data_IF_742938359642
#
_entry.id   IF_742938359642
#
_cell.length_a   1.000
_cell.length_b   1.000
_cell.length_c   1.000
_cell.angle_alpha   90.00
_cell.angle_beta   90.00
_cell.angle_gamma   90.00
#
_symmetry.space_group_name_H-M   'P 1'
#
loop_
_entity.id
_entity.type
_entity.pdbx_description
1 polymer ?
#
# COMPACT_ATOMS: atom_id res chain seq x y z
N UNK A 1 10.92 36.33 -24.25
CA UNK A 1 11.00 34.39 -24.32
C UNK A 1 9.70 34.25 -24.18
N UNK A 2 9.17 33.26 -25.57
CA UNK A 2 8.08 32.66 -25.73
C UNK A 2 7.57 31.36 -24.92
N UNK A 3 6.43 31.58 -23.82
CA UNK A 3 6.55 30.70 -23.26
C UNK A 3 5.83 29.15 -23.91
N UNK A 4 6.40 28.08 -23.95
CA UNK A 4 6.79 27.25 -24.68
C UNK A 4 5.42 26.40 -24.09
N UNK A 5 4.36 25.90 -24.84
CA UNK A 5 2.77 25.43 -24.90
C UNK A 5 3.33 23.60 -24.51
N UNK A 6 2.27 23.32 -23.42
CA UNK A 6 2.69 21.83 -22.70
C UNK A 6 2.39 20.92 -23.93
N UNK A 7 2.95 20.08 -23.92
CA UNK A 7 2.67 19.06 -25.34
C UNK A 7 1.50 18.22 -25.22
N UNK A 8 1.11 17.86 -24.19
CA UNK A 8 0.24 17.17 -24.01
C UNK A 8 -0.78 17.49 -23.99
N UNK A 9 -1.14 18.96 -23.12
CA UNK A 9 -2.11 19.79 -23.56
C UNK A 9 -2.52 20.12 -25.15
N UNK A 10 -1.77 20.31 -26.19
CA UNK A 10 -1.26 20.33 -27.21
C UNK A 10 -2.07 19.14 -28.30
N UNK A 11 -2.23 17.83 -27.63
CA UNK A 11 -2.45 16.41 -27.96
C UNK A 11 -3.61 16.78 -27.85
N UNK A 12 -4.36 16.70 -26.52
CA UNK A 12 -5.72 16.77 -26.28
C UNK A 12 -6.59 17.96 -26.61
N UNK A 13 -5.93 18.78 -27.37
CA UNK A 13 -6.61 19.92 -28.15
C UNK A 13 -7.12 21.03 -27.00
N UNK A 14 -6.44 21.01 -26.17
CA UNK A 14 -6.96 21.82 -24.81
C UNK A 14 -6.32 23.91 -26.06
N UNK A 15 -7.47 24.54 -26.04
CA UNK A 15 -7.16 25.15 -26.41
C UNK A 15 -6.59 26.95 -25.62
N UNK A 16 -6.42 26.70 -24.47
CA UNK A 16 -5.45 27.34 -23.88
C UNK A 16 -4.55 26.06 -23.16
N UNK A 17 -3.44 26.32 -23.60
CA UNK A 17 -2.38 25.45 -23.12
C UNK A 17 -1.55 26.30 -21.64
N UNK A 18 -1.33 25.46 -21.28
CA UNK A 18 -0.79 25.95 -19.61
C UNK A 18 0.53 25.87 -19.67
N UNK A 19 0.66 27.18 -18.79
CA UNK A 19 2.70 27.24 -18.30
C UNK A 19 3.57 25.92 -18.45
N UNK A 20 4.24 25.82 -18.71
CA UNK A 20 5.38 24.53 -18.80
C UNK A 20 6.83 24.48 -17.77
N UNK A 21 6.30 24.83 -16.34
CA UNK A 21 7.56 24.74 -15.45
C UNK A 21 8.11 23.05 -15.35
N UNK A 22 7.54 21.89 -15.97
CA UNK A 22 8.21 20.71 -15.82
C UNK A 22 8.35 20.36 -17.29
N UNK A 23 9.75 19.36 -17.17
CA UNK A 23 10.06 18.66 -18.74
C UNK A 23 10.88 18.89 -19.67
N UNK A 24 11.21 20.04 -19.34
CA UNK A 24 12.20 20.89 -19.81
C UNK A 24 11.99 21.14 -21.40
N UNK A 25 12.97 21.80 -22.34
CA UNK A 25 12.66 22.01 -23.81
C UNK A 25 11.99 21.01 -24.76
N UNK A 26 12.53 19.48 -24.60
CA UNK A 26 12.27 18.78 -25.07
C UNK A 26 11.01 17.82 -24.85
N UNK A 27 10.37 18.26 -24.00
CA UNK A 27 9.09 17.61 -23.26
C UNK A 27 8.62 18.43 -22.54
N UNK A 28 8.34 19.84 -23.06
CA UNK A 28 7.51 20.55 -22.01
C UNK A 28 6.17 20.32 -21.67
N UNK A 29 5.98 20.02 -20.10
CA UNK A 29 4.79 19.47 -19.40
C UNK A 29 4.36 20.81 -18.32
N UNK A 30 2.80 20.90 -18.64
CA UNK A 30 2.44 21.89 -17.30
C UNK A 30 2.07 20.79 -16.25
N UNK A 31 1.88 21.87 -15.15
CA UNK A 31 2.41 20.69 -13.62
C UNK A 31 0.92 19.48 -13.50
N UNK A 32 -0.46 20.04 -14.17
CA UNK A 32 -1.21 19.12 -14.29
C UNK A 32 -0.35 17.86 -15.25
N UNK A 33 -0.12 17.96 -16.16
CA UNK A 33 0.39 16.90 -17.36
C UNK A 33 1.36 16.19 -16.10
N UNK A 34 2.50 16.59 -15.84
CA UNK A 34 3.54 16.20 -14.81
C UNK A 34 3.53 15.19 -13.85
N UNK A 35 2.17 15.85 -13.01
CA UNK A 35 1.59 15.43 -12.18
C UNK A 35 1.30 13.66 -12.62
N UNK A 36 0.22 14.02 -13.90
CA UNK A 36 -0.42 12.46 -14.19
C UNK A 36 0.62 11.43 -14.70
N UNK A 37 1.75 12.01 -15.57
CA UNK A 37 2.86 11.42 -15.82
C UNK A 37 3.79 10.79 -14.58
N UNK A 38 3.93 11.20 -13.31
CA UNK A 38 4.47 10.44 -12.33
C UNK A 38 3.67 9.76 -11.85
N UNK A 39 2.16 9.85 -11.64
CA UNK A 39 1.42 9.05 -10.45
C UNK A 39 1.52 7.48 -11.69
N UNK A 40 1.20 8.04 -13.33
CA UNK A 40 1.24 7.09 -13.88
C UNK A 40 2.82 5.69 -13.68
N UNK A 41 4.16 6.56 -13.92
CA UNK A 41 5.33 5.93 -13.52
C UNK A 41 5.10 5.20 -12.04
N UNK A 42 4.59 6.02 -10.91
CA UNK A 42 4.44 5.15 -9.81
C UNK A 42 3.66 4.22 -10.02
N UNK A 43 2.77 4.03 -10.34
CA UNK A 43 1.43 3.14 -10.36
C UNK A 43 2.29 1.80 -11.50
N UNK A 44 2.80 2.15 -12.31
CA UNK A 44 3.74 0.72 -13.11
C UNK A 44 4.85 0.25 -12.23
N UNK A 45 5.44 1.32 -11.62
CA UNK A 45 7.14 0.56 -10.78
C UNK A 45 6.68 -0.08 -9.47
N UNK A 46 5.32 0.56 -9.02
CA UNK A 46 4.09 -0.37 -8.17
C UNK A 46 3.94 -2.09 -8.87
N UNK A 47 3.50 -2.15 -9.43
CA UNK A 47 3.03 -2.96 -10.34
C UNK A 47 3.93 -3.73 -10.68
N UNK A 48 5.02 -3.67 -11.33
CA UNK A 48 6.42 -4.41 -11.63
C UNK A 48 6.97 -4.53 -10.49
N UNK A 49 6.82 -3.99 -9.04
CA UNK A 49 7.45 -4.39 -8.16
C UNK A 49 6.47 -5.71 -7.56
N UNK A 50 5.21 -5.18 -7.44
CA UNK A 50 4.30 -6.37 -6.65
C UNK A 50 4.56 -7.19 -7.38
N UNK A 51 4.21 -7.40 -9.03
CA UNK A 51 4.24 -8.57 -9.59
C UNK A 51 5.75 -9.70 -9.27
N UNK A 52 7.28 -8.80 -9.72
CA UNK A 52 8.49 -9.53 -9.26
C UNK A 52 8.67 -10.06 -7.72
N UNK A 53 7.66 -9.59 -6.60
CA UNK A 53 8.23 -9.63 -5.31
C UNK A 53 7.13 -10.52 -4.81
N UNK A 54 5.79 -10.67 -5.49
CA UNK A 54 4.88 -11.17 -4.34
C UNK A 54 3.69 -12.38 -5.70
N UNK A 55 4.40 -12.13 -6.79
CA UNK A 55 3.57 -13.08 -8.25
C UNK A 55 2.53 -12.86 -8.23
N UNK A 56 1.78 -11.35 -7.65
CA UNK A 56 0.19 -10.77 -7.96
C UNK A 56 0.37 -9.80 -9.24
N UNK A 57 -1.06 -9.61 -9.79
CA UNK A 57 -0.50 -9.02 -10.72
C UNK A 57 -1.44 -6.86 -10.27
N UNK A 58 -1.10 -6.13 -11.21
CA UNK A 58 -1.79 -4.89 -11.07
C UNK A 58 -3.41 -5.14 -10.67
N UNK A 59 -4.10 -5.74 -11.44
CA UNK A 59 -5.44 -6.19 -11.14
C UNK A 59 -5.41 -6.80 -10.06
N UNK A 60 -4.76 -7.91 -10.14
CA UNK A 60 -5.39 -8.55 -8.53
C UNK A 60 -4.56 -7.73 -6.81
N UNK A 61 -4.20 -6.95 -7.28
CA UNK A 61 -3.84 -5.72 -6.19
C UNK A 61 -4.76 -5.20 -5.66
N UNK A 62 -5.39 -4.29 -6.85
CA UNK A 62 -6.53 -3.85 -6.93
C UNK A 62 -8.05 -4.49 -6.58
N UNK A 63 -7.86 -5.38 -6.80
CA UNK A 63 -8.81 -6.49 -6.63
C UNK A 63 -9.24 -6.77 -5.33
N UNK A 64 -7.67 -7.03 -4.49
CA UNK A 64 -8.01 -7.40 -2.65
C UNK A 64 -7.91 -5.82 -2.11
N UNK A 65 -7.58 -4.97 -2.78
CA UNK A 65 -7.96 -3.49 -2.22
C UNK A 65 -9.43 -3.01 -2.16
N UNK A 66 -10.32 -3.51 -3.52
CA UNK A 66 -11.58 -3.05 -3.30
C UNK A 66 -12.28 -4.18 -2.46
N UNK A 67 -11.86 -5.86 -2.17
CA UNK A 67 -12.52 -6.48 -1.21
C UNK A 67 -12.37 -6.18 0.02
N UNK A 68 -11.33 -5.49 0.32
CA UNK A 68 -11.17 -5.00 1.51
C UNK A 68 -11.61 -3.46 2.47
N UNK A 69 -12.59 -2.82 0.90
CA UNK A 69 -12.97 -1.35 1.36
C UNK A 69 -12.44 -0.54 1.19
N UNK A 70 -11.15 -0.95 0.27
CA UNK A 70 -10.44 0.25 0.07
C UNK A 70 -9.80 0.75 0.95
N UNK A 71 -9.08 -0.67 2.23
CA UNK A 71 -8.65 0.72 3.22
C UNK A 71 -7.57 -1.01 3.71
N UNK A 72 -6.88 -0.36 4.56
CA UNK A 72 -6.07 -1.62 5.63
C UNK A 72 -6.77 -2.16 6.38
N UNK A 73 -6.82 -3.75 5.85
CA UNK A 73 -7.52 -5.04 6.63
C UNK A 73 -7.65 -5.17 7.85
N UNK A 74 -6.37 -4.45 8.80
CA UNK A 74 -6.75 -4.68 10.43
C UNK A 74 -7.16 -3.22 10.81
N UNK A 75 -6.22 -1.54 10.58
CA UNK A 75 -6.86 -0.89 10.97
C UNK A 75 -8.16 -0.07 10.69
N UNK A 76 -8.59 -0.30 9.26
CA UNK A 76 -10.05 0.06 8.79
C UNK A 76 -10.18 1.58 8.31
N UNK A 77 -8.60 2.14 8.70
CA UNK A 77 -8.41 3.58 8.70
C UNK A 77 -7.33 3.93 7.50
N UNK A 78 -6.44 3.64 6.93
CA UNK A 78 -5.47 3.98 6.35
C UNK A 78 -5.97 3.29 5.06
N UNK A 79 -6.30 4.42 3.84
CA UNK A 79 -6.52 4.04 2.71
C UNK A 79 -5.60 3.98 1.47
N UNK A 80 -4.33 4.27 1.51
CA UNK A 80 -3.02 4.15 0.46
C UNK A 80 -3.04 5.30 0.13
N UNK A 81 -3.91 6.14 -0.04
CA UNK A 81 -3.72 7.22 -1.06
C UNK A 81 -2.63 8.34 -1.17
N UNK A 82 -2.13 8.39 -0.18
CA UNK A 82 -0.25 8.61 -0.10
C UNK A 82 0.30 7.79 -0.39
N UNK A 83 0.30 7.26 0.37
CA UNK A 83 1.37 5.67 0.37
C UNK A 83 0.48 4.28 0.29
N UNK A 84 0.84 3.51 -1.13
CA UNK A 84 -0.09 2.55 -1.45
C UNK A 84 0.47 1.97 0.44
N UNK A 85 -0.82 0.60 0.41
CA UNK A 85 -0.66 -0.51 1.09
C UNK A 85 0.31 -1.22 0.53
N UNK A 86 1.09 -2.35 2.11
CA UNK A 86 2.12 -2.86 1.28
C UNK A 86 1.36 -4.47 1.38
N UNK A 87 1.86 -5.01 0.78
CA UNK A 87 1.45 -6.54 0.56
C UNK A 87 1.93 -7.17 1.72
N UNK A 88 0.97 -8.17 2.56
CA UNK A 88 1.43 -8.63 3.41
C UNK A 88 1.11 -10.22 3.15
N UNK A 89 2.23 -11.04 3.69
CA UNK A 89 2.78 -12.62 2.97
C UNK A 89 2.78 -13.81 4.01
N UNK A 90 2.49 -14.51 3.92
CA UNK A 90 3.46 -15.50 4.88
C UNK A 90 4.36 -15.90 4.91
N UNK A 91 5.62 -15.99 5.85
CA UNK A 91 6.79 -16.31 5.35
C UNK A 91 7.16 -17.70 5.56
N UNK A 92 5.95 -18.47 6.14
CA UNK A 92 6.32 -19.92 6.69
C UNK A 92 4.97 -21.31 5.93
N UNK A 93 4.53 -20.53 5.19
CA UNK A 93 3.15 -21.46 4.55
C UNK A 93 3.83 -22.19 4.23
N UNK A 94 3.16 -23.67 4.63
CA UNK A 94 3.75 -25.02 3.90
C UNK A 94 3.66 -24.90 2.18
N UNK A 95 4.20 -25.77 1.41
CA UNK A 95 3.48 -25.14 -0.08
C UNK A 95 4.98 -24.17 -0.61
N UNK A 96 5.08 -23.39 0.15
CA UNK A 96 6.10 -21.76 -0.39
C UNK A 96 7.21 -21.58 -0.63
N UNK A 97 8.07 -22.52 -2.10
CA UNK A 97 9.49 -22.58 -1.89
C UNK A 97 9.80 -21.30 -2.32
N UNK A 98 10.21 -20.05 -1.62
CA UNK A 98 11.06 -19.01 -1.96
C UNK A 98 11.52 -18.15 -0.91
N UNK A 99 12.35 -17.11 -0.75
CA UNK A 99 13.01 -16.32 0.17
C UNK A 99 12.55 -15.58 0.74
N UNK A 100 12.68 -15.39 1.82
CA UNK A 100 11.93 -14.47 3.11
C UNK A 100 11.49 -13.12 2.60
N UNK A 101 12.49 -12.86 1.73
CA UNK A 101 12.21 -10.98 0.99
C UNK A 101 11.02 -11.33 0.38
N UNK A 102 10.93 -12.33 -0.33
CA UNK A 102 10.00 -12.56 -1.33
C UNK A 102 8.21 -13.36 -0.98
N UNK A 103 7.37 -13.56 -2.12
CA UNK A 103 6.24 -14.18 -1.82
C UNK A 103 5.91 -14.73 -2.94
N UNK A 104 4.62 -15.77 -2.56
CA UNK A 104 4.03 -15.89 -3.92
C UNK A 104 2.57 -15.49 -4.05
N UNK A 105 1.74 -15.44 -4.94
CA UNK A 105 0.35 -15.63 -5.15
C UNK A 105 -0.50 -16.43 -3.92
N UNK A 106 -0.05 -17.47 -3.70
CA UNK A 106 -0.68 -18.17 -2.52
C UNK A 106 -0.36 -17.96 -0.87
N UNK A 107 1.23 -16.87 -0.96
CA UNK A 107 1.16 -16.87 0.44
C UNK A 107 0.70 -15.39 0.69
N UNK A 108 0.06 -14.64 -0.07
CA UNK A 108 -0.11 -13.52 0.02
C UNK A 108 -1.59 -13.00 1.07
N UNK A 109 -1.81 -12.25 1.81
CA UNK A 109 -2.50 -12.16 2.94
C UNK A 109 -3.56 -11.08 3.13
N UNK A 110 -2.98 -10.21 2.67
CA UNK A 110 -3.82 -8.97 3.18
C UNK A 110 -3.20 -7.62 2.27
N UNK A 111 -3.52 -6.16 2.08
CA UNK A 111 -2.90 -5.30 2.11
C UNK A 111 -3.60 -4.55 3.36
N UNK A 112 -1.91 -4.20 3.72
CA UNK A 112 -1.69 -3.73 5.00
C UNK A 112 -1.40 -2.06 5.09
N UNK A 113 -1.25 -1.04 6.07
CA UNK A 113 -0.69 0.22 6.42
C UNK A 113 0.74 -0.29 6.88
N UNK A 114 2.05 0.57 6.54
CA UNK A 114 2.80 0.24 7.49
C UNK A 114 3.04 -0.13 8.36
N UNK A 115 2.24 0.56 9.58
CA UNK A 115 2.13 0.09 11.48
C UNK A 115 1.77 -1.19 11.40
N UNK A 116 0.51 -0.95 10.80
CA UNK A 116 -0.02 -3.00 10.63
C UNK A 116 1.02 -3.82 10.23
N UNK A 117 1.67 -3.87 9.17
CA UNK A 117 2.14 -4.43 8.73
C UNK A 117 3.67 -4.91 9.40
N UNK A 118 3.99 -3.85 10.23
CA UNK A 118 5.14 -3.36 11.16
C UNK A 118 4.98 -4.47 12.47
N UNK A 119 3.34 -4.37 12.93
CA UNK A 119 2.99 -4.90 14.08
C UNK A 119 2.68 -6.55 14.04
N UNK A 120 2.38 -6.78 12.37
CA UNK A 120 2.10 -8.48 12.97
C UNK A 120 3.32 -9.17 12.60
N UNK A 121 4.60 -8.30 11.83
CA UNK A 121 5.61 -8.87 11.52
C UNK A 121 6.17 -9.54 12.68
N UNK A 122 6.43 -8.43 14.08
CA UNK A 122 6.66 -7.85 14.77
C UNK A 122 6.34 -9.05 16.25
N UNK A 123 5.11 -9.14 16.07
CA UNK A 123 4.08 -10.49 16.74
C UNK A 123 3.53 -11.21 16.05
N UNK A 124 4.25 -12.74 16.54
CA UNK A 124 3.37 -14.06 16.44
C UNK A 124 2.20 -14.18 16.54
N UNK A 125 1.37 -14.67 16.09
CA UNK A 125 -0.16 -15.03 16.63
C UNK A 125 0.05 -15.11 17.91
N UNK A 126 0.39 -16.06 18.39
CA UNK A 126 0.49 -16.21 20.17
C UNK A 126 0.26 -14.92 20.87
N UNK A 127 1.09 -13.83 20.40
CA UNK A 127 1.42 -12.55 20.83
C UNK A 127 0.02 -11.93 20.47
N UNK A 128 -0.29 -11.79 19.72
CA UNK A 128 -1.27 -11.36 19.13
C UNK A 128 -2.32 -11.45 20.00
N UNK A 129 -3.38 -12.71 20.19
CA UNK A 129 -4.19 -13.20 21.15
C UNK A 129 -4.40 -12.99 22.45
N UNK A 130 -2.69 -12.83 23.14
CA UNK A 130 -2.41 -12.49 24.49
C UNK A 130 -2.94 -10.84 24.43
N UNK A 131 -2.53 -10.04 23.56
CA UNK A 131 -3.12 -8.49 23.74
C UNK A 131 -4.48 -8.30 23.14
N UNK A 132 -5.52 -9.68 22.70
CA UNK A 132 -6.61 -9.60 22.62
C UNK A 132 -7.29 -9.91 24.16
N UNK A 133 -6.67 -10.63 25.02
CA UNK A 133 -6.50 -10.96 26.23
C UNK A 133 -7.04 -9.78 27.58
N UNK A 134 -5.63 -9.23 27.43
CA UNK A 134 -5.38 -8.30 28.01
C UNK A 134 -6.51 -7.04 27.50
N UNK A 135 -6.80 -6.55 26.60
CA UNK A 135 -7.74 -5.63 26.05
C UNK A 135 -9.17 -6.26 26.98
N UNK A 136 -9.61 -7.36 26.57
CA UNK A 136 -10.75 -8.23 26.72
C UNK A 136 -11.57 -8.71 27.99
N UNK A 137 -9.83 -9.53 28.47
CA UNK A 137 -10.32 -10.36 30.02
C UNK A 137 -9.74 -9.62 31.72
N UNK A 138 -8.83 -8.54 30.98
CA UNK A 138 -8.32 -7.99 31.79
C UNK A 138 -7.88 -8.46 32.68
N UNK A 139 -6.66 -9.63 32.48
CA UNK A 139 -6.03 -10.32 32.99
C UNK A 139 -5.57 -10.57 34.78
N UNK A 140 -5.30 -8.60 35.22
CA UNK A 140 -4.80 -8.40 36.09
C UNK A 140 -5.93 -8.34 37.13
N UNK A 141 -7.65 -7.88 37.23
CA UNK A 141 -8.18 -8.06 37.78
C UNK A 141 -8.87 -9.30 38.87
N UNK A 142 -8.37 -10.41 37.88
CA UNK A 142 -8.27 -11.99 38.39
C UNK A 142 -7.18 -11.81 39.76
N UNK A 143 -6.28 -10.94 40.20
CA UNK A 143 -5.33 -11.05 40.98
C UNK A 143 -5.98 -9.88 41.96
N UNK A 144 -5.74 -8.23 41.44
CA UNK A 144 -6.10 -7.58 42.28
C UNK A 144 -7.67 -7.79 43.11
N UNK A 145 -8.68 -8.45 42.71
CA UNK A 145 -10.35 -8.38 42.73
C UNK A 145 -9.77 -9.14 44.47
N UNK A 146 -8.82 -10.11 44.43
CA UNK A 146 -8.69 -11.18 45.65
C UNK A 146 -8.18 -10.15 46.75
N UNK A 147 -7.15 -9.61 46.36
CA UNK A 147 -6.73 -8.90 47.77
C UNK A 147 -7.44 -7.63 48.33
N UNK A 148 -9.15 -8.06 48.76
CA UNK A 148 -9.78 -7.27 49.22
C UNK A 148 -11.24 -8.46 49.70
N UNK A 149 -10.99 -9.31 49.70
CA UNK A 149 -11.73 -10.22 50.41
C UNK A 149 -10.67 -10.70 52.27
#
# INVERSE_FOLDING_TARGET
>A
MGSVACKDCIAEGVTRPRPTPHGGPLSPLCVTHHRARRRRQRDRSHALRTQATYGITAEDYWAIYEAQGRRCYICQRATGATKKLAVDHDHGREGCDHPPDTGCRQCVRALLCGPCNQMIGRFGPAALYRAIDVMTKLPAQAVLSRSFA
#
